data_IF_770534804078
#
_entry.id   IF_770534804078
#
_cell.length_a   1.000
_cell.length_b   1.000
_cell.length_c   1.000
_cell.angle_alpha   90.00
_cell.angle_beta   90.00
_cell.angle_gamma   90.00
#
_symmetry.space_group_name_H-M   'P 1'
#
loop_
_entity.id
_entity.type
_entity.pdbx_description
1 polymer ?
#
# COMPACT_ATOMS: atom_id res chain seq x y z
N UNK A 1 -4.51 -14.53 43.15
CA UNK A 1 -4.36 -15.43 42.01
C UNK A 1 -5.00 -14.81 41.15
N UNK A 2 -6.16 -15.04 40.72
CA UNK A 2 -7.52 -15.11 39.56
C UNK A 2 -7.79 -13.07 39.52
N UNK A 3 -7.44 -12.09 40.17
CA UNK A 3 -7.08 -10.58 40.31
C UNK A 3 -5.81 -10.12 39.46
N UNK A 4 -4.33 -11.25 39.48
CA UNK A 4 -3.53 -10.73 38.28
C UNK A 4 -3.66 -11.59 37.04
N UNK A 5 -4.09 -12.74 37.19
CA UNK A 5 -4.55 -13.23 35.42
C UNK A 5 -5.47 -12.77 35.22
N UNK A 6 -6.67 -12.12 35.36
CA UNK A 6 -7.66 -11.26 34.97
C UNK A 6 -6.72 -9.65 34.59
N UNK A 7 -5.83 -9.25 35.10
CA UNK A 7 -5.20 -8.14 34.89
C UNK A 7 -3.93 -8.14 33.69
N UNK A 8 -3.29 -9.49 33.34
CA UNK A 8 -2.42 -9.85 32.45
C UNK A 8 -3.69 -10.27 31.44
N UNK A 9 -4.67 -10.83 31.08
CA UNK A 9 -5.71 -11.07 29.97
C UNK A 9 -6.36 -9.76 29.72
N UNK A 10 -6.45 -8.81 30.17
CA UNK A 10 -6.84 -7.35 30.10
C UNK A 10 -5.14 -6.81 29.58
N UNK A 11 -4.47 -6.86 30.07
CA UNK A 11 -2.66 -6.05 29.23
C UNK A 11 -2.65 -6.33 27.72
N UNK A 12 -2.72 -8.11 27.58
CA UNK A 12 -2.44 -8.85 26.54
C UNK A 12 -3.71 -8.06 25.32
N UNK A 13 -5.21 -7.99 25.61
CA UNK A 13 -6.25 -7.98 24.80
C UNK A 13 -5.72 -5.64 24.72
N UNK A 14 -5.35 -4.98 25.46
CA UNK A 14 -4.81 -3.96 25.27
C UNK A 14 -3.61 -3.73 24.21
N UNK A 15 -2.69 -4.48 24.28
CA UNK A 15 -1.47 -5.04 24.08
C UNK A 15 -1.77 -4.99 22.07
N UNK A 16 -2.66 -5.95 21.75
CA UNK A 16 -3.60 -6.24 20.67
C UNK A 16 -4.09 -5.32 19.93
N UNK A 17 -4.91 -4.47 20.75
CA UNK A 17 -5.97 -3.32 20.27
C UNK A 17 -4.90 -2.23 20.00
N UNK A 18 -3.73 -1.79 20.62
CA UNK A 18 -3.13 -1.24 20.63
C UNK A 18 -1.83 -1.66 18.99
N UNK A 19 -1.86 -2.52 18.95
CA UNK A 19 -1.03 -3.23 17.77
C UNK A 19 -2.06 -3.23 16.25
N UNK A 20 -2.98 -2.56 16.60
CA UNK A 20 -4.43 -2.60 15.45
C UNK A 20 -4.69 -1.20 15.05
N UNK A 21 -4.26 -0.17 15.89
CA UNK A 21 -4.16 0.98 15.43
C UNK A 21 -3.07 1.99 14.96
N UNK A 22 -2.06 0.91 14.30
CA UNK A 22 -1.13 1.77 13.71
C UNK A 22 -1.06 1.26 12.37
N UNK A 23 -2.17 1.39 11.52
CA UNK A 23 -2.50 1.05 10.44
C UNK A 23 -1.72 1.70 9.37
N UNK A 24 -0.28 1.76 9.04
CA UNK A 24 0.21 2.24 8.40
C UNK A 24 -0.58 2.35 6.85
N UNK A 25 -0.56 3.68 6.06
CA UNK A 25 -1.22 4.01 4.73
C UNK A 25 0.13 3.47 4.02
N UNK A 26 -0.16 2.45 2.99
CA UNK A 26 1.07 2.00 1.94
C UNK A 26 1.05 2.00 0.71
N UNK A 27 2.13 3.29 0.10
CA UNK A 27 1.78 3.54 -0.83
C UNK A 27 2.26 2.94 -1.92
N UNK A 28 1.83 2.06 -3.16
CA UNK A 28 2.14 1.47 -3.80
C UNK A 28 2.01 2.18 -5.72
N UNK A 29 3.47 1.92 -5.92
CA UNK A 29 3.86 2.47 -7.30
C UNK A 29 3.55 2.08 -8.76
N UNK A 30 2.67 2.03 -9.37
CA UNK A 30 2.42 1.61 -10.25
C UNK A 30 3.36 1.03 -11.21
N UNK A 31 3.54 -0.10 -11.95
CA UNK A 31 4.07 -0.59 -12.49
C UNK A 31 5.68 -0.74 -11.98
N UNK A 32 5.60 -0.58 -10.65
CA UNK A 32 7.38 -0.16 -9.67
C UNK A 32 7.79 0.54 -10.87
N UNK A 33 9.49 -0.37 -11.58
CA UNK A 33 10.38 0.28 -12.30
C UNK A 33 9.63 -0.13 -14.08
N UNK A 34 8.31 -0.28 -14.35
CA UNK A 34 8.25 -0.33 -15.28
C UNK A 34 7.50 1.21 -15.73
N UNK A 35 6.58 1.62 -14.83
CA UNK A 35 6.10 3.02 -14.23
C UNK A 35 5.20 2.84 -15.11
N UNK A 36 3.97 4.00 -14.90
CA UNK A 36 2.84 4.14 -15.42
C UNK A 36 2.76 4.56 -17.12
N UNK A 37 3.08 3.97 -18.03
CA UNK A 37 3.47 4.28 -19.17
C UNK A 37 2.23 2.95 -20.33
N UNK A 38 2.10 3.37 -21.79
CA UNK A 38 1.75 2.03 -22.45
C UNK A 38 2.69 0.75 -22.81
N UNK A 39 2.45 0.04 -22.44
CA UNK A 39 3.42 -1.29 -22.84
C UNK A 39 3.37 -1.73 -23.77
N UNK A 40 4.57 -0.88 -24.54
CA UNK A 40 5.25 -1.37 -25.84
C UNK A 40 5.60 -3.17 -26.17
N UNK A 41 5.27 -4.16 -25.35
CA UNK A 41 5.12 -5.33 -25.17
C UNK A 41 4.68 -6.45 -23.79
N UNK A 42 3.49 -6.80 -24.19
CA UNK A 42 2.46 -7.45 -23.00
C UNK A 42 1.25 -6.92 -22.39
N UNK A 43 1.33 -5.43 -23.00
CA UNK A 43 -0.31 -4.23 -23.42
C UNK A 43 -0.57 -4.57 -21.29
N UNK A 44 -2.09 -4.56 -21.70
CA UNK A 44 -2.58 -4.54 -20.46
C UNK A 44 -2.39 -5.57 -19.33
N UNK A 45 -1.47 -6.77 -19.60
CA UNK A 45 -1.28 -7.84 -19.04
C UNK A 45 0.45 -7.45 -17.82
N UNK A 46 1.13 -6.44 -18.23
CA UNK A 46 2.30 -6.08 -17.88
C UNK A 46 1.73 -5.22 -16.29
N UNK A 47 0.46 -4.68 -16.32
CA UNK A 47 -0.15 -4.04 -15.19
C UNK A 47 -0.88 -5.24 -14.34
N UNK A 48 -1.71 -6.35 -15.21
CA UNK A 48 -2.20 -7.55 -14.55
C UNK A 48 -1.29 -7.96 -13.35
N UNK A 49 0.16 -8.35 -14.20
CA UNK A 49 1.13 -9.05 -13.20
C UNK A 49 1.75 -8.11 -12.29
N UNK A 50 1.70 -7.05 -12.46
CA UNK A 50 2.06 -6.41 -11.11
C UNK A 50 1.18 -6.25 -10.19
N UNK A 51 -0.39 -6.09 -10.68
CA UNK A 51 -1.40 -6.28 -9.64
C UNK A 51 -1.35 -7.61 -9.20
N UNK A 52 -1.37 -8.32 -9.06
CA UNK A 52 -0.84 -9.90 -8.94
C UNK A 52 0.06 -10.01 -7.41
N UNK A 53 0.85 -9.15 -7.47
CA UNK A 53 1.90 -9.30 -6.84
C UNK A 53 2.36 -8.43 -5.78
N UNK A 54 0.76 -7.73 -5.29
CA UNK A 54 0.55 -6.64 -4.13
C UNK A 54 -0.38 -7.11 -3.84
N UNK A 55 -0.76 -6.50 -2.54
CA UNK A 55 -2.12 -7.03 -1.26
C UNK A 55 -2.66 -5.38 -1.22
N UNK A 56 -3.70 -5.52 -1.91
CA UNK A 56 -4.61 -3.68 -1.26
C UNK A 56 -5.33 -3.90 -0.40
N UNK A 57 -5.08 -2.99 0.76
CA UNK A 57 -6.38 -3.01 1.61
C UNK A 57 -6.53 -1.51 1.91
N UNK A 58 -7.80 -1.48 2.40
CA UNK A 58 -8.73 -0.12 2.56
C UNK A 58 -7.66 0.70 3.11
N UNK A 59 -7.52 1.90 2.42
CA UNK A 59 -6.55 2.82 2.87
C UNK A 59 -5.72 3.50 1.98
N UNK A 60 -4.89 2.29 1.13
CA UNK A 60 -4.31 2.28 0.43
C UNK A 60 -4.00 3.31 -0.83
N UNK A 61 -2.73 3.72 -0.95
CA UNK A 61 -2.81 4.81 -2.19
C UNK A 61 -2.32 4.25 -3.27
N UNK A 62 -2.65 4.37 -4.85
CA UNK A 62 -1.46 3.63 -6.21
C UNK A 62 -1.18 5.10 -6.42
N UNK A 63 -0.27 5.34 -6.51
CA UNK A 63 0.77 7.05 -7.15
C UNK A 63 1.54 6.22 -8.49
N UNK A 64 0.71 7.21 -9.53
CA UNK A 64 1.39 7.36 -10.25
C UNK A 64 3.31 7.51 -10.16
N UNK A 65 4.21 6.57 -10.93
CA UNK A 65 5.77 7.21 -10.20
C UNK A 65 5.97 8.37 -10.88
N UNK A 66 6.81 9.20 -10.28
CA UNK A 66 6.81 10.67 -10.44
C UNK A 66 7.59 10.85 -11.73
N UNK A 67 7.11 11.29 -12.51
CA UNK A 67 8.03 11.88 -13.52
C UNK A 67 8.34 13.40 -13.66
N UNK A 68 9.35 13.46 -13.43
CA UNK A 68 10.18 14.54 -13.22
C UNK A 68 9.68 15.62 -13.59
N UNK A 69 9.27 16.61 -12.53
CA UNK A 69 8.21 17.78 -12.37
C UNK A 69 8.34 18.50 -13.93
N UNK A 70 9.20 18.67 -14.72
CA UNK A 70 9.70 18.74 -16.11
C UNK A 70 8.87 18.50 -17.06
N UNK A 71 7.95 17.48 -16.80
CA UNK A 71 6.99 16.21 -17.51
C UNK A 71 5.47 16.22 -17.17
N UNK A 72 5.52 16.88 -15.74
CA UNK A 72 4.07 16.83 -14.93
C UNK A 72 3.14 17.78 -15.90
N UNK A 73 3.82 19.05 -16.48
CA UNK A 73 3.12 19.84 -16.78
C UNK A 73 3.06 19.57 -18.45
N UNK A 74 3.20 18.85 -19.01
CA UNK A 74 2.99 18.78 -20.41
C UNK A 74 1.51 17.63 -20.61
N UNK A 75 0.91 17.15 -19.98
CA UNK A 75 -0.18 16.26 -19.90
C UNK A 75 -1.49 16.70 -19.02
N UNK A 76 -1.30 18.30 -19.05
CA UNK A 76 -2.25 19.90 -18.70
C UNK A 76 -2.58 20.34 -19.96
N UNK A 77 -2.60 19.59 -20.94
CA UNK A 77 -3.20 20.37 -22.47
C UNK A 77 -4.09 19.38 -23.48
#
# INVERSE_FOLDING_TARGET
MEKFVSMAFVGLIVAVLLMECAAAQTVHVVGDIMGWSIPMSGGAGAYVTWAATKNFVVGDVLSRPAVNALYAYSDLI
#
